data_IF_321837811793
#
_entry.id   IF_321837811793
#
_cell.length_a   1.000
_cell.length_b   1.000
_cell.length_c   1.000
_cell.angle_alpha   90.00
_cell.angle_beta   90.00
_cell.angle_gamma   90.00
#
_symmetry.space_group_name_H-M   'P 1'
#
loop_
_entity.id
_entity.type
_entity.pdbx_description
1 polymer ?
#
# COMPACT_ATOMS: atom_id res chain seq x y z
N UNK A 1 0.70 6.55 -10.52
CA UNK A 1 1.55 5.86 -10.00
C UNK A 1 2.39 5.25 -11.12
N UNK A 2 2.38 4.37 -11.98
CA UNK A 2 3.19 3.90 -12.70
C UNK A 2 4.23 5.13 -13.80
N UNK A 3 4.06 6.53 -13.90
CA UNK A 3 5.13 6.95 -14.20
C UNK A 3 5.80 7.62 -13.28
N UNK A 4 6.00 7.60 -12.05
CA UNK A 4 6.75 7.80 -10.71
C UNK A 4 7.61 6.78 -10.27
N UNK A 5 7.10 5.56 -10.35
CA UNK A 5 7.76 4.48 -9.78
C UNK A 5 9.27 3.97 -11.50
N UNK A 6 8.09 4.61 -12.71
CA UNK A 6 9.30 4.13 -13.98
C UNK A 6 10.29 4.87 -13.48
N UNK A 7 10.14 6.70 -13.43
CA UNK A 7 11.13 7.93 -13.11
C UNK A 7 12.43 7.25 -12.26
N UNK A 8 11.70 6.92 -10.95
CA UNK A 8 12.51 6.76 -10.12
C UNK A 8 13.01 4.86 -9.86
N UNK A 9 13.05 4.27 -10.63
CA UNK A 9 13.49 2.80 -10.49
C UNK A 9 14.91 2.61 -9.78
N UNK A 10 15.90 3.43 -10.15
CA UNK A 10 16.69 3.32 -10.03
C UNK A 10 17.32 3.86 -8.59
N UNK A 11 16.41 4.48 -7.78
CA UNK A 11 16.22 4.86 -6.63
C UNK A 11 15.82 3.72 -5.74
N UNK A 12 14.85 3.50 -6.23
CA UNK A 12 14.18 2.54 -5.15
C UNK A 12 15.21 0.87 -5.34
N UNK A 13 15.68 1.03 -6.76
CA UNK A 13 16.52 -0.51 -6.98
C UNK A 13 17.92 -0.07 -5.77
N UNK A 14 18.87 1.23 -5.44
CA UNK A 14 19.81 1.86 -4.49
C UNK A 14 19.72 1.54 -3.72
N UNK A 15 18.08 0.84 -2.46
CA UNK A 15 17.93 1.44 -1.41
C UNK A 15 18.51 0.09 -0.39
N UNK A 16 19.02 0.38 0.44
CA UNK A 16 19.65 -0.03 1.33
C UNK A 16 18.80 -0.69 2.59
N UNK A 17 17.50 0.15 2.47
CA UNK A 17 17.00 -0.05 4.06
C UNK A 17 16.53 -1.89 4.05
N UNK A 18 16.83 -3.08 3.55
CA UNK A 18 16.87 -4.24 3.78
C UNK A 18 18.01 -4.70 4.55
N UNK A 19 18.81 -3.97 4.41
CA UNK A 19 20.53 -4.32 5.23
C UNK A 19 20.30 -3.46 6.27
N UNK A 20 19.65 -2.36 6.25
CA UNK A 20 19.74 -1.36 7.56
C UNK A 20 19.20 -1.95 8.06
N UNK A 21 17.43 -2.85 7.95
CA UNK A 21 17.20 -3.86 8.95
C UNK A 21 17.61 -5.03 9.42
N UNK A 22 18.08 -5.33 8.93
CA UNK A 22 18.43 -6.92 9.18
C UNK A 22 17.73 -8.04 8.12
N UNK A 23 16.99 -7.68 7.57
CA UNK A 23 15.79 -8.54 6.85
C UNK A 23 16.16 -8.92 5.34
N UNK A 24 15.74 -10.23 4.90
CA UNK A 24 15.95 -10.88 3.39
C UNK A 24 14.18 -10.53 3.04
N UNK A 25 14.41 -10.88 1.17
CA UNK A 25 13.83 -11.08 0.62
C UNK A 25 12.59 -11.84 0.58
N UNK A 26 11.65 -12.12 0.60
CA UNK A 26 10.60 -12.92 0.95
C UNK A 26 10.08 -13.34 2.19
N UNK A 27 11.25 -12.61 3.39
CA UNK A 27 11.21 -12.81 4.71
C UNK A 27 10.68 -12.09 5.51
N UNK A 28 10.16 -11.49 5.30
CA UNK A 28 9.24 -9.94 6.06
C UNK A 28 7.76 -9.69 5.53
N UNK A 29 6.58 -9.25 6.28
CA UNK A 29 5.82 -8.43 6.08
C UNK A 29 5.97 -6.89 5.95
N UNK A 30 5.84 -6.32 5.35
CA UNK A 30 5.47 -4.71 5.39
C UNK A 30 3.80 -4.47 5.60
N UNK A 31 3.60 -3.63 6.82
CA UNK A 31 2.13 -3.21 7.06
C UNK A 31 2.21 -1.81 7.54
N UNK A 32 1.27 -1.43 6.95
CA UNK A 32 0.48 0.50 7.30
C UNK A 32 -0.73 0.82 7.07
N UNK A 33 -0.49 1.13 8.05
CA UNK A 33 -1.75 1.30 8.90
C UNK A 33 -2.20 2.52 9.04
N UNK A 34 -2.71 3.73 8.79
CA UNK A 34 -2.97 5.18 9.46
C UNK A 34 -4.39 5.41 9.11
N UNK A 35 -5.19 5.12 8.50
CA UNK A 35 -7.15 5.35 8.82
C UNK A 35 -7.38 5.39 9.96
N UNK A 36 -8.39 6.02 10.47
CA UNK A 36 -8.83 6.68 11.46
C UNK A 36 -9.98 5.44 12.11
N UNK A 37 -10.65 4.60 10.51
CA UNK A 37 -11.40 3.70 10.94
C UNK A 37 -10.57 2.27 11.60
N UNK A 38 -9.34 2.37 11.58
CA UNK A 38 -8.22 1.18 12.36
C UNK A 38 -7.72 1.37 13.34
N UNK A 39 -7.72 3.03 13.31
CA UNK A 39 -6.59 3.45 14.76
C UNK A 39 -7.20 4.16 15.62
N UNK A 40 -8.26 4.76 15.64
CA UNK A 40 -8.49 5.57 16.47
C UNK A 40 -9.61 4.97 17.44
N UNK A 41 -10.70 3.89 17.63
CA UNK A 41 -10.71 3.29 18.93
C UNK A 41 -9.85 2.08 19.60
N UNK A 42 -10.08 1.95 21.02
CA UNK A 42 -9.61 0.82 21.69
C UNK A 42 -9.39 0.03 21.08
N UNK A 43 -10.62 -0.81 20.86
CA UNK A 43 -11.30 -1.67 20.32
C UNK A 43 -10.77 -2.03 18.53
N UNK A 44 -10.78 -1.85 18.40
CA UNK A 44 -10.00 -1.75 16.62
C UNK A 44 -8.45 -1.55 16.56
N UNK A 45 -7.93 -1.03 17.38
CA UNK A 45 -6.82 -1.18 17.52
C UNK A 45 -5.88 -2.34 18.12
N UNK A 46 -6.75 -3.06 19.10
CA UNK A 46 -6.69 -4.41 20.04
C UNK A 46 -6.70 -5.40 18.82
N UNK A 47 -7.93 -5.15 18.19
CA UNK A 47 -8.15 -5.79 16.93
C UNK A 47 -7.18 -6.37 16.21
N UNK A 48 -6.42 -5.07 15.59
CA UNK A 48 -5.39 -5.04 15.15
C UNK A 48 -3.92 -5.61 15.53
N UNK A 49 -3.69 -5.24 16.41
CA UNK A 49 -2.96 -6.00 17.65
C UNK A 49 -2.44 -7.04 17.63
N UNK A 50 -4.05 -8.00 17.36
CA UNK A 50 -4.08 -9.22 17.68
C UNK A 50 -3.94 -9.86 15.95
N UNK A 51 -4.65 -9.34 15.58
CA UNK A 51 -3.83 -10.08 13.70
C UNK A 51 -2.73 -9.79 13.40
N UNK A 52 -1.87 -9.00 14.22
CA UNK A 52 -0.88 -8.81 13.66
C UNK A 52 0.27 -9.68 14.57
N UNK A 53 -0.29 -10.22 15.53
CA UNK A 53 0.50 -11.46 16.68
C UNK A 53 0.13 -12.77 16.11
N UNK A 54 -1.08 -12.69 15.56
CA UNK A 54 -1.27 -13.76 14.52
C UNK A 54 -0.73 -14.13 13.40
N UNK A 55 -0.75 -13.13 12.86
CA UNK A 55 0.34 -13.10 11.50
C UNK A 55 2.13 -13.27 11.78
N UNK A 56 2.46 -12.95 12.83
CA UNK A 56 3.74 -13.28 13.07
C UNK A 56 3.62 -14.55 13.94
N UNK A 57 2.80 -14.91 14.82
CA UNK A 57 3.33 -16.52 14.89
C UNK A 57 2.76 -17.17 13.55
N UNK A 58 1.84 -17.14 12.97
CA UNK A 58 1.84 -18.32 12.11
C UNK A 58 2.85 -18.72 11.07
N UNK A 59 3.01 -17.11 10.18
CA UNK A 59 4.33 -17.15 9.93
C UNK A 59 5.69 -17.42 9.95
N UNK A 60 5.70 -17.26 11.65
CA UNK A 60 7.40 -17.18 12.18
C UNK A 60 8.58 -16.13 11.53
N UNK A 61 7.76 -14.98 10.88
CA UNK A 61 8.11 -13.58 10.17
C UNK A 61 8.31 -12.45 10.86
N UNK A 62 9.56 -11.66 10.43
CA UNK A 62 9.40 -10.20 11.04
C UNK A 62 7.82 -9.55 10.40
N UNK A 63 7.74 -8.96 11.32
CA UNK A 63 6.45 -7.87 10.68
C UNK A 63 6.30 -6.44 10.79
N UNK A 64 6.72 -6.01 9.77
CA UNK A 64 7.82 -4.18 9.68
C UNK A 64 6.45 -3.53 9.65
N UNK A 65 6.33 -2.59 10.46
CA UNK A 65 5.08 -1.83 10.79
C UNK A 65 5.31 -0.14 10.81
N UNK A 66 4.59 0.39 9.84
CA UNK A 66 5.26 1.96 9.31
C UNK A 66 3.61 2.75 10.14
N UNK A 67 4.36 3.17 11.00
CA UNK A 67 3.48 4.22 12.40
C UNK A 67 3.35 5.24 12.26
N UNK A 68 2.48 6.21 12.12
CA UNK A 68 2.52 7.31 12.32
C UNK A 68 2.75 7.59 14.27
N UNK A 69 3.35 8.66 14.27
CA UNK A 69 3.43 9.15 16.05
C UNK A 69 2.41 9.17 16.91
N UNK A 70 1.06 9.40 16.06
CA UNK A 70 -0.39 9.53 17.16
C UNK A 70 -0.84 7.83 17.05
N UNK A 71 -0.50 6.97 16.33
CA UNK A 71 -0.97 5.39 16.30
C UNK A 71 0.19 5.06 17.44
N UNK A 72 1.26 5.31 17.63
CA UNK A 72 2.49 4.90 18.54
C UNK A 72 2.23 5.26 19.93
N UNK A 73 1.37 6.48 19.83
CA UNK A 73 0.95 7.11 21.14
C UNK A 73 -0.13 6.00 21.54
N UNK A 74 -1.43 6.09 20.82
CA UNK A 74 -2.36 5.00 21.30
C UNK A 74 -2.06 3.66 21.43
N UNK A 75 -0.93 2.96 21.03
CA UNK A 75 -0.28 2.05 21.02
C UNK A 75 -0.02 1.49 22.48
N UNK A 76 0.91 2.68 22.78
CA UNK A 76 1.80 2.82 24.13
C UNK A 76 0.29 3.03 25.42
N UNK A 77 -0.68 3.77 24.91
CA UNK A 77 -2.02 4.10 26.04
C UNK A 77 -2.69 3.06 25.76
N UNK A 78 -2.44 1.29 25.24
CA UNK A 78 -2.79 0.52 25.11
C UNK A 78 -3.00 -0.36 26.56
N UNK A 79 -3.33 -0.50 27.67
CA UNK A 79 -3.29 -1.60 29.10
C UNK A 79 -3.50 -2.73 28.29
N UNK A 80 -2.51 -3.28 28.67
CA UNK A 80 -2.80 -4.93 28.60
C UNK A 80 -2.05 -5.63 27.19
N UNK A 81 -1.82 -4.70 26.14
CA UNK A 81 -1.68 -5.35 25.43
C UNK A 81 -0.52 -6.30 25.10
N UNK A 82 -0.14 -7.55 24.61
CA UNK A 82 0.85 -8.02 24.10
C UNK A 82 1.47 -7.69 22.75
N UNK A 83 2.43 -7.44 22.66
CA UNK A 83 3.09 -7.20 21.24
C UNK A 83 4.29 -8.49 20.94
N UNK A 84 3.96 -9.15 19.78
CA UNK A 84 4.80 -10.20 19.68
C UNK A 84 6.25 -9.84 19.56
N UNK A 85 7.81 -10.42 19.76
CA UNK A 85 8.67 -9.59 19.69
C UNK A 85 9.24 -9.28 18.37
N UNK A 86 8.60 -10.39 17.24
CA UNK A 86 8.77 -9.66 15.42
C UNK A 86 8.26 -8.68 15.20
N UNK A 87 7.23 -8.42 15.57
CA UNK A 87 6.55 -7.28 15.12
C UNK A 87 7.42 -5.60 15.19
N UNK A 88 7.92 -4.93 14.32
CA UNK A 88 9.21 -3.76 14.66
C UNK A 88 8.07 -2.59 14.08
N UNK A 89 7.75 -1.63 14.77
CA UNK A 89 6.92 -0.14 15.09
C UNK A 89 8.08 0.72 14.36
N UNK A 90 8.01 1.25 13.29
CA UNK A 90 9.44 1.78 12.89
C UNK A 90 8.38 3.31 12.29
N UNK A 91 9.36 3.75 12.31
CA UNK A 91 9.15 5.67 11.96
C UNK A 91 8.18 5.38 10.03
N UNK A 92 7.45 6.21 9.55
CA UNK A 92 7.25 6.26 8.13
C UNK A 92 8.62 6.16 7.27
N UNK A 93 8.57 5.48 6.32
CA UNK A 93 9.64 5.47 5.23
C UNK A 93 9.78 6.28 4.34
N UNK A 94 10.82 6.49 3.96
CA UNK A 94 10.90 7.53 2.41
C UNK A 94 10.14 6.51 1.08
N UNK A 95 10.16 7.21 0.18
CA UNK A 95 9.09 6.37 -0.97
C UNK A 95 10.37 5.08 -1.66
N UNK A 96 11.52 5.64 -1.66
CA UNK A 96 12.37 4.98 -2.64
C UNK A 96 12.49 3.11 -1.23
N UNK A 97 12.56 3.78 0.21
CA UNK A 97 12.66 2.37 1.11
C UNK A 97 11.24 1.56 1.19
N UNK A 98 10.18 2.51 0.95
CA UNK A 98 9.18 1.90 1.10
C UNK A 98 8.69 0.83 0.36
N UNK A 99 9.00 1.93 -1.32
CA UNK A 99 8.54 0.93 -2.29
C UNK A 99 9.73 -0.38 -2.24
N UNK A 100 10.55 -0.24 -1.79
CA UNK A 100 12.00 -1.33 -2.02
C UNK A 100 11.58 -2.66 -1.30
N UNK A 101 10.87 -2.13 -0.15
CA UNK A 101 10.36 -2.84 1.50
C UNK A 101 9.02 -3.77 0.34
N UNK A 102 8.12 -3.09 0.45
CA UNK A 102 6.98 -3.69 -0.67
C UNK A 102 7.36 -4.56 -2.13
N UNK A 103 8.29 -4.20 -2.45
CA UNK A 103 9.09 -5.29 -3.61
C UNK A 103 9.64 -6.67 -2.88
N UNK A 104 9.79 -6.30 -2.00
CA UNK A 104 10.95 -7.07 -1.15
C UNK A 104 10.28 -8.04 -0.19
N UNK A 105 8.97 -7.52 0.30
CA UNK A 105 7.98 -8.62 1.61
C UNK A 105 7.46 -9.76 0.73
N UNK A 106 7.27 -10.36 1.82
CA UNK A 106 6.60 -11.79 1.52
C UNK A 106 5.12 -11.36 1.27
N UNK A 107 4.46 -10.51 2.03
CA UNK A 107 2.76 -9.90 1.64
C UNK A 107 2.84 -8.26 2.24
N UNK A 108 2.21 -7.86 1.55
CA UNK A 108 1.98 -6.21 1.93
C UNK A 108 0.62 -6.15 2.62
N UNK A 109 0.51 -5.58 3.86
CA UNK A 109 -1.33 -5.17 4.00
C UNK A 109 -0.73 -3.94 4.13
N UNK A 110 -1.97 -3.62 3.79
CA UNK A 110 -2.24 -1.73 3.99
C UNK A 110 -3.48 -1.27 4.36
N UNK A 111 -3.89 -0.22 4.63
CA UNK A 111 -5.18 0.45 4.02
C UNK A 111 -5.13 1.77 3.64
N UNK A 112 -3.78 1.73 2.98
CA UNK A 112 -3.74 3.22 1.73
C UNK A 112 -4.32 3.21 0.96
N UNK A 113 -4.71 3.95 0.15
CA UNK A 113 -5.89 4.32 -0.78
C UNK A 113 -5.04 4.08 -2.11
N UNK A 114 -3.60 4.16 -2.22
CA UNK A 114 -2.97 3.77 -3.15
C UNK A 114 -2.42 2.32 -3.36
N UNK A 115 -2.75 1.10 -2.17
CA UNK A 115 -2.35 -0.04 -2.21
C UNK A 115 -2.62 -0.66 -3.45
N UNK A 116 -3.88 -0.73 -3.71
CA UNK A 116 -4.32 -1.39 -5.45
C UNK A 116 -3.12 -1.04 -6.59
N UNK A 117 -2.71 0.72 -6.62
CA UNK A 117 -2.58 0.87 -7.41
C UNK A 117 -0.57 0.29 -7.56
N UNK A 118 -0.65 0.35 -6.70
CA UNK A 118 0.88 -0.22 -6.14
C UNK A 118 1.04 -1.68 -6.29
N UNK A 119 0.04 -2.63 -6.07
CA UNK A 119 0.07 -3.99 -6.01
C UNK A 119 -0.52 -4.34 -7.49
N UNK A 120 -1.16 -3.17 -8.48
CA UNK A 120 -1.09 -3.64 -9.63
C UNK A 120 0.32 -3.16 -10.35
N UNK A 121 1.25 -2.20 -10.31
CA UNK A 121 1.95 -1.86 -10.72
C UNK A 121 3.47 -2.76 -10.55
N UNK A 122 3.83 -2.78 -9.26
CA UNK A 122 4.63 -3.69 -8.56
C UNK A 122 4.25 -5.03 -8.90
N UNK A 123 3.40 -5.49 -8.70
CA UNK A 123 3.06 -7.17 -8.93
C UNK A 123 3.67 -7.95 -7.70
N UNK A 124 3.17 -7.39 -6.63
CA UNK A 124 3.13 -7.67 -5.47
C UNK A 124 2.16 -8.40 -4.53
N UNK A 125 2.03 -9.56 -3.94
CA UNK A 125 0.80 -9.63 -3.35
C UNK A 125 0.61 -9.09 -1.89
N UNK A 126 -0.61 -8.29 -2.13
CA UNK A 126 -1.17 -7.53 -1.20
C UNK A 126 -2.62 -7.79 -0.33
N UNK A 127 -2.46 -7.18 0.68
CA UNK A 127 -4.33 -7.29 1.04
C UNK A 127 -4.58 -6.07 1.65
N UNK A 128 -5.76 -5.74 1.88
CA UNK A 128 -6.42 -4.72 2.49
C UNK A 128 -6.92 -4.65 3.51
N UNK A 129 -7.16 -3.72 4.46
CA UNK A 129 -7.72 -4.21 5.51
C UNK A 129 -9.08 -3.22 6.35
N UNK A 130 -9.07 -2.99 4.52
CA UNK A 130 -10.38 -2.21 4.46
C UNK A 130 -12.05 -2.94 4.25
N UNK A 131 -12.75 -2.32 5.08
CA UNK A 131 -14.17 -2.44 4.87
C UNK A 131 -14.80 -2.20 3.73
N UNK A 132 -14.01 -0.81 2.56
CA UNK A 132 -14.66 -0.54 1.93
C UNK A 132 -13.42 0.04 0.89
N UNK A 133 -13.68 0.54 -0.39
CA UNK A 133 -12.34 1.20 -1.00
C UNK A 133 -12.78 1.36 -2.30
N UNK A 134 -12.04 2.92 -2.86
CA UNK A 134 -12.31 3.46 -3.71
C UNK A 134 -11.89 3.21 -5.33
N UNK A 135 -11.56 2.05 -5.24
CA UNK A 135 -10.66 1.15 -6.46
C UNK A 135 -11.41 0.10 -6.93
N UNK A 136 -12.51 -0.16 -7.04
CA UNK A 136 -13.70 -1.15 -7.93
C UNK A 136 -12.36 -2.11 -8.85
N UNK A 137 -11.90 -1.32 -10.10
CA UNK A 137 -10.80 -1.74 -10.96
C UNK A 137 -9.97 -2.72 -10.52
N UNK A 138 -9.55 -2.65 -9.18
CA UNK A 138 -8.50 -3.45 -8.64
C UNK A 138 -9.54 -5.32 -8.22
N UNK A 139 -10.37 -4.92 -7.78
CA UNK A 139 -11.35 -6.26 -7.87
C UNK A 139 -11.74 -6.89 -9.58
N UNK A 140 -12.16 -6.15 -10.08
CA UNK A 140 -12.22 -6.65 -11.06
C UNK A 140 -11.15 -7.64 -12.00
N UNK A 141 -9.72 -7.03 -11.64
CA UNK A 141 -8.73 -7.50 -11.66
C UNK A 141 -7.52 -8.54 -11.19
N UNK A 142 -8.64 -8.67 -9.74
CA UNK A 142 -8.17 -9.48 -8.53
C UNK A 142 -6.91 -9.51 -8.14
N UNK A 143 -6.32 -7.65 -8.08
CA UNK A 143 -5.51 -7.02 -7.42
C UNK A 143 -4.46 -7.58 -6.47
N UNK A 144 -5.76 -7.61 -5.44
CA UNK A 144 -5.54 -7.90 -3.58
C UNK A 144 -6.70 -8.69 -3.54
N UNK A 145 -6.40 -8.55 -2.38
CA UNK A 145 -7.91 -9.43 -1.02
C UNK A 145 -8.29 -8.11 -0.54
N UNK A 146 -9.36 -7.51 -0.56
CA UNK A 146 -10.06 -6.80 0.27
C UNK A 146 -10.65 -7.76 1.84
N UNK A 147 -10.27 -7.88 3.06
CA UNK A 147 -10.53 -9.07 3.93
C UNK A 147 -11.48 -8.33 5.37
N UNK A 148 -11.14 -6.70 5.17
CA UNK A 148 -11.20 -5.86 6.61
C UNK A 148 -10.49 -6.27 7.58
N UNK A 149 -10.89 -6.05 8.74
CA UNK A 149 -9.90 -5.70 10.17
C UNK A 149 -10.54 -7.37 10.58
N UNK A 150 -10.32 -8.12 10.12
CA UNK A 150 -11.01 -9.89 10.98
C UNK A 150 -9.59 -10.46 11.05
N UNK A 151 -9.30 -11.21 11.64
CA UNK A 151 -7.81 -12.30 12.20
C UNK A 151 -8.29 -13.41 11.08
N UNK A 152 -9.21 -14.49 10.93
CA UNK A 152 -8.98 -15.54 10.40
C UNK A 152 -9.45 -15.11 9.03
N UNK A 153 -9.96 -13.85 8.55
CA UNK A 153 -10.03 -13.15 6.88
C UNK A 153 -9.00 -12.94 6.85
N UNK A 154 -7.55 -12.17 7.33
CA UNK A 154 -6.49 -11.89 7.18
C UNK A 154 -5.44 -13.07 6.64
N UNK A 155 -5.30 -13.84 7.72
CA UNK A 155 -4.54 -15.24 7.56
C UNK A 155 -5.04 -15.84 6.26
N UNK A 156 -6.01 -16.40 6.05
CA UNK A 156 -6.45 -16.67 4.78
C UNK A 156 -6.50 -16.00 3.41
N UNK A 157 -6.16 -14.84 3.60
CA UNK A 157 -6.10 -13.80 2.62
C UNK A 157 -4.89 -13.55 2.48
N UNK A 158 -3.85 -13.40 3.43
CA UNK A 158 -2.63 -13.72 3.20
C UNK A 158 -2.16 -14.85 2.02
N UNK A 159 -2.54 -15.92 2.95
CA UNK A 159 -2.28 -17.39 2.34
C UNK A 159 -2.47 -17.31 0.56
N UNK A 160 -3.71 -17.26 0.49
CA UNK A 160 -4.42 -16.72 -0.63
C UNK A 160 -3.44 -16.54 -1.65
N UNK A 161 -3.23 -14.85 -1.59
CA UNK A 161 -2.30 -14.23 -2.22
C UNK A 161 -0.91 -14.27 -2.64
N UNK A 162 -0.50 -15.05 -1.46
CA UNK A 162 1.15 -15.74 -1.82
C UNK A 162 1.07 -16.74 -2.22
N UNK A 163 0.17 -17.66 -2.58
CA UNK A 163 0.19 -19.33 -3.12
C UNK A 163 0.17 -18.49 -4.13
N UNK A 164 -0.85 -17.59 -4.89
CA UNK A 164 -1.01 -17.11 -6.35
C UNK A 164 -0.21 -15.90 -6.56
N UNK A 165 0.94 -15.87 -6.15
CA UNK A 165 1.70 -15.09 -6.24
C UNK A 165 2.72 -15.68 -6.78
N UNK A 166 3.32 -14.85 -8.27
CA UNK A 166 4.87 -15.42 -9.21
C UNK A 166 5.35 -14.13 -9.09
N UNK A 167 6.49 -14.09 -8.33
CA UNK A 167 7.62 -12.55 -8.87
C UNK A 167 7.97 -13.08 -10.09
N UNK A 168 8.25 -13.77 -10.64
CA UNK A 168 8.85 -13.91 -12.16
C UNK A 168 8.16 -13.49 -13.37
N UNK A 169 6.98 -13.97 -12.84
CA UNK A 169 5.81 -13.91 -13.95
C UNK A 169 4.65 -13.34 -13.57
N UNK A 170 3.91 -12.28 -14.11
CA UNK A 170 2.37 -12.04 -13.46
C UNK A 170 1.88 -12.87 -13.98
N UNK A 171 0.96 -13.80 -13.17
CA UNK A 171 -0.17 -14.04 -13.07
C UNK A 171 -1.32 -13.48 -13.06
N UNK A 172 -2.07 -12.57 -13.23
CA UNK A 172 -2.73 -11.34 -12.70
C UNK A 172 -2.71 -10.32 -13.98
N UNK A 173 -4.04 -10.11 -14.51
CA UNK A 173 -4.29 -9.13 -15.10
C UNK A 173 -3.50 -7.82 -15.20
N UNK A 174 -2.83 -6.92 -16.06
CA UNK A 174 -3.39 -5.18 -15.34
C UNK A 174 -4.32 -4.65 -15.89
N UNK A 175 -4.77 -3.41 -14.32
CA UNK A 175 -5.25 -2.63 -14.71
C UNK A 175 -5.34 -2.07 -16.27
N UNK A 176 -6.45 -2.24 -16.91
CA UNK A 176 -6.59 -1.85 -18.10
C UNK A 176 -6.36 0.03 -18.11
N UNK A 177 -7.24 0.45 -17.11
CA UNK A 177 -7.25 1.98 -16.73
C UNK A 177 -5.77 2.50 -16.22
N UNK A 178 -5.16 2.04 -15.91
CA UNK A 178 -3.41 2.19 -15.10
C UNK A 178 -2.32 1.74 -16.28
N UNK A 179 -2.44 1.48 -17.61
CA UNK A 179 -1.54 1.36 -18.40
C UNK A 179 -2.33 2.33 -20.02
N UNK A 180 -1.50 2.04 -20.68
CA UNK A 180 -1.36 2.95 -22.39
C UNK A 180 -0.70 2.11 -22.97
N UNK A 181 -1.06 2.04 -24.43
CA UNK A 181 0.10 1.68 -25.53
C UNK A 181 1.21 2.09 -25.07
N UNK A 182 1.40 3.35 -24.72
CA UNK A 182 2.80 3.82 -24.08
C UNK A 182 3.01 3.41 -22.78
N UNK A 183 4.18 3.03 -22.29
CA UNK A 183 3.98 2.39 -21.04
C UNK A 183 6.31 3.06 -20.41
N UNK A 184 6.25 3.83 -19.29
CA UNK A 184 5.03 4.05 -18.63
C UNK A 184 4.04 5.85 -19.28
N UNK A 185 3.08 5.51 -18.99
CA UNK A 185 1.60 6.39 -19.29
C UNK A 185 1.85 7.27 -18.70
N UNK A 186 2.71 8.62 -19.96
CA UNK A 186 3.20 10.00 -19.59
C UNK A 186 1.73 11.07 -19.07
N UNK A 187 1.16 10.73 -17.37
CA UNK A 187 0.19 11.23 -17.25
C UNK A 187 0.81 12.88 -17.22
N UNK A 188 1.92 12.83 -16.62
CA UNK A 188 2.50 14.61 -16.14
C UNK A 188 2.07 15.03 -17.41
N UNK A 189 2.73 14.77 -18.41
CA UNK A 189 2.50 15.55 -19.77
C UNK A 189 0.69 15.96 -20.10
N UNK A 190 0.11 14.62 -19.81
CA UNK A 190 -1.36 14.77 -20.22
C UNK A 190 -1.94 16.00 -19.34
N UNK A 191 -1.92 15.95 -17.95
CA UNK A 191 -2.49 16.98 -17.12
C UNK A 191 -1.83 17.97 -17.43
N UNK A 192 -0.88 19.04 -18.00
CA UNK A 192 -0.56 20.06 -18.15
C UNK A 192 -1.14 20.47 -19.14
N UNK A 193 -1.34 19.73 -20.58
CA UNK A 193 -1.99 19.54 -22.11
C UNK A 193 -3.08 20.21 -21.48
N UNK A 194 -3.83 19.17 -20.60
CA UNK A 194 -5.64 19.25 -20.49
C UNK A 194 -5.62 20.76 -19.48
N UNK A 195 -4.64 21.05 -18.45
CA UNK A 195 -4.53 22.28 -17.93
C UNK A 195 -4.81 23.64 -18.44
N UNK A 196 -3.54 23.97 -19.44
CA UNK A 196 -3.29 24.53 -20.54
C UNK A 196 -5.19 24.93 -21.85
N UNK A 197 -5.55 23.56 -21.45
CA UNK A 197 -6.54 23.75 -23.14
C UNK A 197 -7.46 23.96 -22.62
N UNK A 198 -8.03 24.22 -20.94
CA UNK A 198 -9.46 24.05 -20.40
C UNK A 198 -9.21 25.86 -19.40
N UNK A 199 -8.18 26.10 -19.09
CA UNK A 199 -7.97 27.39 -18.13
C UNK A 199 -8.47 28.20 -19.42
N UNK A 200 -8.43 28.60 -20.36
CA UNK A 200 -9.51 29.93 -20.99
C UNK A 200 -10.46 29.60 -21.35
N UNK A 201 -10.69 28.48 -21.52
CA UNK A 201 -12.14 28.05 -21.61
C UNK A 201 -12.84 28.00 -20.36
N UNK A 202 -12.65 27.93 -19.74
CA UNK A 202 -13.38 27.73 -17.79
C UNK A 202 -13.40 29.23 -17.39
N UNK A 203 -12.72 30.05 -17.64
CA UNK A 203 -12.58 31.26 -17.23
C UNK A 203 -13.85 32.08 -18.78
N UNK A 204 -14.25 31.10 -19.74
CA UNK A 204 -15.11 31.89 -20.27
C UNK A 204 -16.51 31.64 -19.90
N UNK A 205 -16.60 30.46 -20.14
CA UNK A 205 -17.51 29.38 -19.89
C UNK A 205 -18.51 29.30 -18.64
N UNK A 206 -17.47 29.54 -17.89
CA UNK A 206 -18.08 29.18 -16.01
C UNK A 206 -18.10 30.65 -15.34
N UNK A 207 -16.63 31.15 -15.31
CA UNK A 207 -16.84 32.73 -14.63
C UNK A 207 -17.57 33.78 -15.23
N UNK A 208 -17.93 33.58 -16.42
CA UNK A 208 -18.24 34.71 -17.66
C UNK A 208 -16.92 36.48 -17.45
N UNK A 209 -15.78 35.35 -17.25
CA UNK A 209 -14.62 36.81 -17.50
C UNK A 209 -14.72 37.16 -19.00
N UNK A 210 -15.50 38.51 -18.97
CA UNK A 210 -15.11 39.47 -20.23
C UNK A 210 -13.56 39.34 -20.47
N UNK A 211 -13.41 39.24 -21.70
CA UNK A 211 -11.66 39.69 -22.14
C UNK A 211 -12.05 41.09 -22.12
N UNK A 212 -11.32 41.95 -21.09
CA UNK A 212 -11.24 43.32 -21.46
C UNK A 212 -9.90 43.51 -22.30
#
# INVERSE_FOLDING_TARGET
>A
MGEVLHHYKDGIAGSRILTELGIGHDAFFVVSIHREENVDSPETLRTLLDCLNDMAQTYDLPVIVSTHPRTRKRLDALTGASIDPRIRFLKPFGFFDYIRLQLEARCVISDSGTITEEAAFLNIPAVTLRNTHERPEGMDAGTLIMCGLDRSSLLDSIRIVCAQHDRAKRNRPMIRDYISDIDPHPVSQQVLRIVRSYMGYVRRTVWRETNA
#
